data_IF_557344767504
#
_entry.id   IF_557344767504
#
_cell.length_a   1.000
_cell.length_b   1.000
_cell.length_c   1.000
_cell.angle_alpha   90.00
_cell.angle_beta   90.00
_cell.angle_gamma   90.00
#
_symmetry.space_group_name_H-M   'P 1'
#
loop_
_entity.id
_entity.type
_entity.pdbx_description
1 polymer ?
#
# COMPACT_ATOMS: atom_id res chain seq x y z
N UNK A 1 12.50 12.67 16.98
CA UNK A 1 10.88 11.88 16.43
C UNK A 1 11.14 10.74 16.86
N UNK A 2 10.44 10.24 17.42
CA UNK A 2 9.99 8.47 17.70
C UNK A 2 8.55 8.37 17.14
N UNK A 3 7.66 8.92 16.86
CA UNK A 3 6.39 8.90 16.11
C UNK A 3 6.70 9.67 14.91
N UNK A 4 6.19 8.97 13.50
CA UNK A 4 6.00 9.96 12.59
C UNK A 4 4.78 9.55 11.70
N UNK A 5 3.54 10.30 12.06
CA UNK A 5 2.20 10.34 10.78
C UNK A 5 1.83 11.00 9.74
N UNK A 6 2.44 10.48 8.74
CA UNK A 6 2.25 11.11 7.39
C UNK A 6 1.25 10.06 6.57
N UNK A 7 1.03 10.38 5.41
CA UNK A 7 0.14 10.00 4.37
C UNK A 7 0.93 10.42 2.97
N UNK A 8 1.05 9.84 1.84
CA UNK A 8 0.84 10.04 0.61
C UNK A 8 0.04 11.09 -0.21
N UNK A 9 0.60 12.34 -1.15
CA UNK A 9 -0.67 12.57 -1.81
C UNK A 9 -1.32 11.20 -3.12
N UNK A 10 -2.88 11.82 -3.08
CA UNK A 10 -3.67 10.67 -3.81
C UNK A 10 -3.17 11.06 -5.20
N UNK A 11 -1.97 10.41 -5.79
CA UNK A 11 -1.67 10.09 -7.06
C UNK A 11 -2.41 9.65 -8.23
N UNK A 12 -3.11 8.53 -7.72
CA UNK A 12 -3.80 7.52 -8.28
C UNK A 12 -5.26 7.95 -8.80
N UNK A 13 -5.82 8.35 -7.87
CA UNK A 13 -7.40 9.42 -7.61
C UNK A 13 -6.91 10.51 -8.90
N UNK A 14 -5.74 11.43 -8.91
CA UNK A 14 -5.96 12.13 -9.77
C UNK A 14 -5.40 12.07 -11.28
N UNK A 15 -4.81 10.57 -11.64
CA UNK A 15 -4.52 9.85 -12.54
C UNK A 15 -6.23 9.73 -13.10
N UNK A 16 -6.76 8.97 -12.31
CA UNK A 16 -8.52 8.75 -13.15
C UNK A 16 -9.63 10.19 -13.19
N UNK A 17 -8.95 11.15 -12.51
CA UNK A 17 -9.99 12.57 -12.42
C UNK A 17 -9.90 13.42 -14.12
N UNK A 18 -9.79 13.00 -14.99
CA UNK A 18 -9.54 13.53 -16.06
C UNK A 18 -8.50 14.95 -15.93
N UNK A 19 -7.76 14.58 -14.89
CA UNK A 19 -6.44 15.75 -14.91
C UNK A 19 -5.62 16.49 -16.00
N UNK A 20 -5.27 17.53 -16.13
CA UNK A 20 -3.43 17.87 -16.74
C UNK A 20 -2.08 16.50 -16.46
N UNK A 21 -1.72 16.70 -17.53
CA UNK A 21 -0.48 15.81 -17.15
C UNK A 21 0.67 16.80 -16.05
N UNK A 22 0.43 17.60 -16.15
CA UNK A 22 0.74 18.78 -15.26
C UNK A 22 0.27 18.28 -13.63
N UNK A 23 -1.21 18.82 -14.10
CA UNK A 23 -1.39 18.66 -12.66
C UNK A 23 -1.46 16.88 -11.65
N UNK A 24 -0.98 15.65 -12.72
CA UNK A 24 -0.73 14.21 -12.60
C UNK A 24 0.77 14.97 -11.89
N UNK A 25 1.76 15.47 -12.59
CA UNK A 25 3.37 15.30 -12.05
C UNK A 25 3.15 15.71 -10.83
N UNK A 26 2.73 16.85 -10.08
CA UNK A 26 2.05 17.97 -8.77
C UNK A 26 2.00 16.69 -7.75
N UNK A 27 1.30 15.70 -8.59
CA UNK A 27 0.75 15.33 -7.31
C UNK A 27 2.24 13.77 -6.66
N UNK A 28 3.07 14.09 -7.10
CA UNK A 28 4.42 12.87 -7.09
C UNK A 28 4.12 13.67 -6.02
N UNK A 29 4.63 12.92 -4.49
CA UNK A 29 4.82 12.96 -3.17
C UNK A 29 6.51 12.52 -3.20
N UNK A 30 7.53 13.70 -3.22
CA UNK A 30 8.79 12.88 -3.09
C UNK A 30 8.84 12.98 -1.35
N UNK A 31 8.70 14.23 -0.86
CA UNK A 31 8.88 14.36 1.05
C UNK A 31 8.29 13.26 1.52
N UNK A 32 6.89 13.14 0.85
CA UNK A 32 6.37 12.25 1.70
C UNK A 32 6.85 10.34 2.33
N UNK A 33 7.08 10.62 0.73
CA UNK A 33 8.08 9.15 -0.08
C UNK A 33 9.07 8.87 0.84
N UNK A 34 9.94 10.07 0.70
CA UNK A 34 11.60 10.25 1.70
C UNK A 34 10.90 10.04 3.42
N UNK A 35 10.39 10.65 3.75
CA UNK A 35 10.04 10.51 4.93
C UNK A 35 9.79 9.28 6.17
N UNK A 36 8.76 8.28 5.18
CA UNK A 36 8.01 7.17 5.39
C UNK A 36 9.08 6.41 5.50
N UNK A 37 10.31 6.29 3.99
CA UNK A 37 10.90 4.92 4.29
C UNK A 37 12.29 5.50 5.47
N UNK A 38 12.58 6.80 5.34
CA UNK A 38 13.86 6.97 6.62
C UNK A 38 13.18 6.47 7.89
N UNK A 39 11.72 6.79 8.16
CA UNK A 39 11.34 6.13 9.34
C UNK A 39 11.10 4.67 9.74
N UNK A 40 10.60 4.05 8.51
CA UNK A 40 10.38 2.67 8.59
C UNK A 40 12.01 1.79 8.50
N UNK A 41 13.04 2.63 7.61
CA UNK A 41 14.40 2.52 8.04
C UNK A 41 14.45 1.89 9.74
N UNK A 42 14.35 3.11 10.15
CA UNK A 42 14.90 3.48 11.44
C UNK A 42 13.41 2.74 12.45
N UNK A 43 12.78 1.52 12.34
CA UNK A 43 11.51 0.98 13.39
C UNK A 43 12.22 0.90 14.64
N UNK A 44 13.81 0.25 14.75
CA UNK A 44 13.99 -0.33 16.08
C UNK A 44 13.47 1.25 17.22
N UNK A 45 14.01 2.07 16.51
CA UNK A 45 13.81 3.30 17.81
C UNK A 45 12.73 4.55 17.22
N UNK A 46 11.66 4.14 15.78
CA UNK A 46 10.29 5.12 15.12
C UNK A 46 9.63 4.33 15.01
N UNK A 47 8.22 4.86 15.57
CA UNK A 47 7.33 4.38 14.46
C UNK A 47 6.52 5.07 13.64
N UNK A 48 6.46 4.31 12.25
CA UNK A 48 5.42 4.74 11.18
C UNK A 48 3.92 4.51 11.00
N UNK A 49 3.05 5.52 10.57
CA UNK A 49 1.80 5.79 10.41
C UNK A 49 1.56 6.17 9.55
N UNK A 50 1.01 5.21 8.49
CA UNK A 50 1.26 5.69 7.19
C UNK A 50 -0.27 5.46 6.59
N UNK A 51 -1.04 5.18 7.32
CA UNK A 51 -2.69 4.80 7.01
C UNK A 51 -3.45 5.36 8.32
N UNK A 52 -4.39 5.46 7.94
CA UNK A 52 -5.62 6.36 8.83
C UNK A 52 -6.33 5.16 9.91
N UNK A 53 -6.18 3.86 9.25
CA UNK A 53 -7.01 2.77 10.06
C UNK A 53 -6.20 1.79 10.84
N UNK A 54 -4.21 2.75 10.73
CA UNK A 54 -3.65 2.43 11.71
C UNK A 54 -3.94 2.65 13.13
N UNK A 55 -4.94 3.96 13.48
CA UNK A 55 -5.07 4.68 14.34
C UNK A 55 -4.94 4.02 15.56
N UNK A 56 -6.32 3.25 15.59
CA UNK A 56 -6.85 2.48 16.83
C UNK A 56 -5.89 1.43 17.27
N UNK A 57 -5.53 0.59 16.06
CA UNK A 57 -4.34 -0.36 16.56
C UNK A 57 -3.27 0.22 17.17
N UNK A 58 -2.57 1.80 16.86
CA UNK A 58 -1.62 2.32 17.14
C UNK A 58 -2.64 2.64 18.86
N UNK A 59 -3.19 3.69 19.51
CA UNK A 59 -3.96 3.55 20.35
C UNK A 59 -3.60 2.76 21.70
N UNK A 60 -4.33 1.21 20.92
CA UNK A 60 -4.58 -0.16 21.78
C UNK A 60 -3.15 -0.20 22.04
N UNK A 61 -2.22 -0.62 20.84
CA UNK A 61 -0.77 -0.86 21.68
C UNK A 61 -0.12 -0.03 22.62
N UNK A 62 -0.30 1.24 22.67
CA UNK A 62 0.55 1.78 23.30
C UNK A 62 -0.37 1.99 24.91
N UNK A 63 -1.71 1.97 24.93
CA UNK A 63 -2.20 1.40 26.03
C UNK A 63 -1.86 0.13 27.12
N UNK A 64 -1.77 -0.64 26.08
CA UNK A 64 -1.10 -2.28 26.78
C UNK A 64 -0.18 -1.70 27.24
N UNK A 65 0.82 -1.26 26.43
CA UNK A 65 2.94 -1.01 26.42
C UNK A 65 3.11 0.19 27.22
N UNK A 66 1.82 0.91 28.54
CA UNK A 66 2.19 1.76 29.23
C UNK A 66 2.81 3.48 28.19
N UNK A 67 1.78 3.45 27.62
CA UNK A 67 2.01 4.48 26.02
C UNK A 67 3.49 4.62 25.41
N UNK A 68 3.75 3.44 25.34
CA UNK A 68 4.82 2.80 24.56
C UNK A 68 4.39 1.90 23.03
N UNK A 69 5.24 1.77 22.15
CA UNK A 69 5.49 0.66 21.27
C UNK A 69 6.21 -0.37 21.38
N UNK A 70 5.75 -1.55 21.02
CA UNK A 70 6.36 -2.79 21.12
C UNK A 70 7.46 -2.74 19.37
N UNK A 71 8.95 -3.13 19.75
CA UNK A 71 9.84 -3.47 18.72
C UNK A 71 8.85 -4.25 17.50
N UNK A 72 8.26 -5.64 17.59
CA UNK A 72 7.57 -6.16 16.93
C UNK A 72 6.46 -4.90 16.22
N UNK A 73 5.33 -4.26 16.79
CA UNK A 73 4.36 -3.89 16.31
C UNK A 73 5.15 -2.69 15.36
N UNK A 74 6.31 -2.13 15.70
CA UNK A 74 7.30 -1.24 14.86
C UNK A 74 7.44 -1.59 13.59
N UNK A 75 8.52 -3.13 13.30
CA UNK A 75 8.69 -3.95 12.71
C UNK A 75 7.18 -4.13 11.55
N UNK A 76 6.18 -4.56 12.29
CA UNK A 76 5.06 -4.35 11.71
C UNK A 76 4.38 -3.46 10.45
N UNK A 77 4.48 -1.92 11.31
CA UNK A 77 4.64 -0.78 10.47
C UNK A 77 5.49 -0.28 9.70
N UNK A 78 6.13 -0.83 9.77
CA UNK A 78 7.78 -0.48 8.65
C UNK A 78 7.40 -1.80 7.60
N UNK A 79 7.20 -2.32 7.41
CA UNK A 79 6.51 -3.44 6.70
C UNK A 79 5.48 -2.73 5.71
N UNK A 80 4.82 -2.43 6.35
CA UNK A 80 3.40 -1.90 5.91
C UNK A 80 3.88 -0.65 5.48
N UNK A 81 5.12 0.22 6.00
CA UNK A 81 5.58 1.22 5.20
C UNK A 81 5.98 1.52 3.72
N UNK A 82 6.38 0.19 3.54
CA UNK A 82 7.35 -0.08 2.42
C UNK A 82 6.45 -0.76 1.46
N UNK A 83 5.69 -1.65 1.76
CA UNK A 83 4.76 -1.69 0.55
C UNK A 83 3.98 -0.95 0.08
N UNK A 84 3.36 0.34 0.98
CA UNK A 84 2.66 1.26 0.84
C UNK A 84 3.25 2.24 -0.78
N UNK A 85 5.24 2.37 -0.33
CA UNK A 85 5.91 3.28 -1.00
C UNK A 85 6.08 2.51 -2.23
N UNK A 86 6.13 0.99 -2.09
CA UNK A 86 6.44 0.05 -3.19
C UNK A 86 5.01 -0.13 -4.32
N UNK A 87 4.61 -0.06 -3.92
CA UNK A 87 2.85 0.37 -4.62
C UNK A 87 2.87 1.72 -5.44
N UNK A 88 2.81 2.69 -4.66
CA UNK A 88 2.84 4.28 -5.05
C UNK A 88 3.96 4.36 -5.95
N UNK A 89 4.75 3.63 -5.78
CA UNK A 89 6.48 3.96 -6.89
C UNK A 89 5.99 3.25 -8.34
N UNK A 90 5.48 2.15 -8.21
CA UNK A 90 4.64 1.37 -9.30
C UNK A 90 3.28 1.72 -9.66
N UNK A 91 2.23 2.51 -9.33
CA UNK A 91 1.64 3.44 -9.74
C UNK A 91 2.27 4.76 -10.68
N UNK A 92 3.31 5.14 -9.96
CA UNK A 92 4.23 6.32 -10.93
C UNK A 92 4.78 5.77 -11.99
N UNK A 93 5.34 4.55 -11.94
CA UNK A 93 5.90 4.20 -13.43
C UNK A 93 4.89 4.00 -14.19
N UNK A 94 3.33 3.11 -13.48
CA UNK A 94 3.00 2.50 -14.73
C UNK A 94 2.03 3.63 -15.27
N UNK A 95 1.78 4.50 -14.98
CA UNK A 95 1.09 5.65 -15.74
C UNK A 95 2.36 6.22 -16.71
N UNK A 96 3.91 6.60 -16.44
CA UNK A 96 4.95 6.91 -17.25
C UNK A 96 4.33 5.95 -18.17
N UNK A 97 4.43 4.67 -18.05
CA UNK A 97 4.62 4.10 -19.54
C UNK A 97 3.45 4.15 -20.26
N UNK A 98 2.21 4.12 -19.11
CA UNK A 98 0.68 4.40 -20.19
C UNK A 98 0.71 5.33 -20.90
N UNK A 99 1.76 6.37 -21.06
CA UNK A 99 1.88 7.89 -22.10
C UNK A 99 2.87 7.33 -22.93
N UNK A 100 3.26 5.86 -22.88
CA UNK A 100 4.18 6.10 -24.54
C UNK A 100 3.23 5.45 -25.38
N UNK A 101 3.36 5.46 -26.67
CA UNK A 101 3.02 5.42 -28.04
C UNK A 101 3.49 3.62 -28.31
N UNK A 102 4.20 3.01 -27.66
CA UNK A 102 5.17 1.97 -28.00
C UNK A 102 4.00 0.31 -27.78
N UNK A 103 3.57 -0.37 -28.23
CA UNK A 103 2.24 -0.85 -28.33
C UNK A 103 3.34 -2.66 -28.08
N UNK A 104 4.61 -2.35 -27.58
CA UNK A 104 5.89 -3.43 -27.30
C UNK A 104 5.36 -3.50 -25.88
N UNK A 105 5.80 -4.67 -25.29
CA UNK A 105 5.87 -5.04 -23.84
C UNK A 105 7.18 -4.68 -23.12
N UNK A 106 7.02 -3.60 -21.94
CA UNK A 106 7.85 -3.23 -21.57
C UNK A 106 9.00 -3.81 -20.81
N UNK A 107 10.23 -3.14 -20.67
CA UNK A 107 11.20 -3.45 -20.29
C UNK A 107 11.09 -3.98 -18.57
N UNK A 108 10.80 -3.36 -17.79
CA UNK A 108 10.37 -3.34 -16.92
C UNK A 108 8.84 -3.46 -16.15
N UNK A 109 8.37 -4.68 -15.45
CA UNK A 109 6.93 -4.84 -15.49
C UNK A 109 7.19 -4.75 -13.85
N UNK A 110 5.83 -4.48 -13.47
CA UNK A 110 5.65 -4.31 -11.98
C UNK A 110 3.95 -4.69 -11.26
N UNK A 111 4.17 -5.64 -10.88
CA UNK A 111 2.78 -6.16 -10.34
C UNK A 111 2.58 -5.35 -8.91
N UNK A 112 1.52 -4.72 -8.47
CA UNK A 112 1.31 -4.68 -6.93
C UNK A 112 -0.57 -5.20 -6.55
N UNK A 113 -0.47 -5.94 -5.63
CA UNK A 113 -1.72 -6.14 -5.03
C UNK A 113 -1.84 -6.30 -3.54
N UNK A 114 -3.36 -6.02 -2.91
CA UNK A 114 -3.32 -5.98 -1.66
C UNK A 114 -4.55 -7.34 -1.82
N UNK A 115 -3.92 -8.12 -0.94
CA UNK A 115 -5.03 -9.69 -0.61
C UNK A 115 -6.99 -8.87 0.07
N UNK A 116 -7.31 -9.64 -1.17
CA UNK A 116 -9.13 -9.09 -1.28
C UNK A 116 -9.51 -10.60 -0.68
N UNK A 117 -9.18 -11.21 -0.53
CA UNK A 117 -9.77 -12.76 -0.08
C UNK A 117 -8.58 -13.81 -0.05
N UNK A 118 -9.29 -14.36 1.48
CA UNK A 118 -7.76 -16.04 1.05
C UNK A 118 -9.09 -16.97 0.44
N UNK A 119 -8.57 -17.96 -0.33
CA UNK A 119 -9.50 -19.11 -0.91
C UNK A 119 -9.23 -20.10 -0.49
N UNK A 120 -10.06 -20.88 -0.34
CA UNK A 120 -9.81 -22.34 0.32
C UNK A 120 -9.07 -23.24 -0.55
N UNK A 121 -8.09 -23.44 -1.24
CA UNK A 121 -7.36 -23.98 -1.93
C UNK A 121 -6.63 -23.26 -3.10
N UNK A 122 -6.00 -23.75 -3.74
CA UNK A 122 -5.53 -23.18 -5.06
C UNK A 122 -5.65 -24.01 -6.69
N UNK A 123 -5.16 -24.57 -6.89
CA UNK A 123 -5.06 -25.50 -8.18
C UNK A 123 -5.62 -26.82 -7.51
N UNK A 124 -5.02 -27.30 -6.26
CA UNK A 124 -5.02 -28.94 -5.70
C UNK A 124 -5.45 -28.37 -4.19
N UNK A 125 -6.06 -28.92 -3.45
CA UNK A 125 -6.55 -29.06 -2.46
C UNK A 125 -5.73 -28.59 -1.28
N UNK A 126 -3.95 -29.21 -1.37
CA UNK A 126 -2.64 -28.76 -0.24
C UNK A 126 -2.63 -27.76 -0.92
N UNK A 127 -2.92 -26.83 -1.56
CA UNK A 127 -2.40 -25.91 -2.01
C UNK A 127 -2.87 -24.26 -1.60
N UNK A 128 -2.14 -23.91 -0.48
CA UNK A 128 -2.75 -22.10 -0.54
C UNK A 128 -2.99 -21.52 -1.40
N UNK A 129 -4.00 -20.66 -1.52
CA UNK A 129 -4.11 -19.69 -2.48
C UNK A 129 -5.28 -18.32 -1.80
N UNK A 130 -5.03 -17.03 -2.74
CA UNK A 130 -5.50 -15.82 -2.51
C UNK A 130 -5.74 -14.93 -3.14
N UNK A 131 -6.64 -13.88 -3.45
CA UNK A 131 -7.09 -13.01 -4.26
C UNK A 131 -6.47 -11.84 -3.96
N UNK A 132 -5.76 -11.20 -4.50
CA UNK A 132 -5.00 -9.71 -5.05
C UNK A 132 -5.41 -9.24 -5.73
N UNK A 133 -5.79 -7.86 -5.93
CA UNK A 133 -6.54 -6.80 -6.27
C UNK A 133 -5.75 -5.62 -6.43
N UNK A 134 -5.16 -4.75 -7.14
CA UNK A 134 -4.90 -3.77 -7.44
C UNK A 134 -5.79 -2.16 -6.93
N UNK A 135 -6.77 -2.60 -6.55
CA UNK A 135 -7.52 -1.49 -6.52
C UNK A 135 -8.10 -1.69 -4.70
N UNK A 136 -8.20 -0.28 -3.96
CA UNK A 136 -7.65 -0.53 -2.84
C UNK A 136 -8.83 -0.96 -1.89
N UNK A 137 -10.12 -1.25 -2.02
CA UNK A 137 -10.78 -2.26 -1.31
C UNK A 137 -12.09 -2.71 -2.04
N UNK A 138 -11.92 -3.34 -2.89
CA UNK A 138 -13.14 -4.32 -3.47
C UNK A 138 -12.49 -5.65 -4.35
N UNK A 139 -13.02 -6.23 -3.74
CA UNK A 139 -13.48 -7.96 -4.89
C UNK A 139 -14.56 -6.95 -5.99
N UNK A 140 -13.71 -7.19 -6.79
CA UNK A 140 -14.23 -6.52 -8.24
C UNK A 140 -15.81 -7.32 -8.95
N UNK A 141 -16.23 -8.12 -7.44
CA UNK A 141 -17.44 -9.08 -8.32
C UNK A 141 -18.58 -9.11 -6.07
N UNK A 142 -19.34 -8.66 -6.41
CA UNK A 142 -20.06 -8.94 -5.14
C UNK A 142 -20.88 -10.16 -5.53
N UNK A 143 -20.43 -10.98 -4.09
CA UNK A 143 -21.37 -12.08 -4.32
C UNK A 143 -22.13 -12.16 -3.58
N UNK A 144 -23.44 -12.56 -4.74
CA UNK A 144 -24.34 -12.08 -4.38
C UNK A 144 -25.42 -13.57 -3.86
N UNK A 145 -24.94 -15.05 -3.73
CA UNK A 145 -25.16 -16.06 -3.67
C UNK A 145 -23.52 -17.13 -3.58
N UNK A 146 -23.98 -18.55 -2.64
CA UNK A 146 -23.39 -19.87 -2.50
C UNK A 146 -22.26 -19.71 -1.55
N UNK A 147 -21.16 -20.75 -1.68
CA UNK A 147 -20.86 -21.07 -0.81
C UNK A 147 -19.06 -20.19 -0.87
N UNK A 148 -18.00 -19.55 0.00
CA UNK A 148 -17.05 -18.90 -0.23
C UNK A 148 -15.93 -19.21 -1.57
N UNK A 149 -15.50 -18.66 -1.81
CA UNK A 149 -14.66 -18.63 -3.41
C UNK A 149 -13.18 -19.47 -2.96
#
# INVERSE_FOLDING_TARGET
IDLLITNLYPFWKTVNSNSSEKQIIEQIDIGGVALIRATAKNFHFTSVISSIQDYETLKAEMIKNNNQTTLEYRKHLATKAFALTAQYDSNIYNWFLSQGKSNELPEFFTLYGCKAQGLRYGENPHQKAAFYSNQFSKYPLEKIHGKEL
#
